data_IF_287540268336
#
_entry.id   IF_287540268336
#
_cell.length_a   1.000
_cell.length_b   1.000
_cell.length_c   1.000
_cell.angle_alpha   90.00
_cell.angle_beta   90.00
_cell.angle_gamma   90.00
#
_symmetry.space_group_name_H-M   'P 1'
#
loop_
_entity.id
_entity.type
_entity.pdbx_description
1 polymer ?
#
# COMPACT_ATOMS: atom_id res chain seq x y z
N UNK A 1 13.87 27.59 13.15
CA UNK A 1 13.60 26.66 13.45
C UNK A 1 12.89 26.12 14.47
N UNK A 2 12.96 26.79 15.34
CA UNK A 2 12.41 26.55 16.85
C UNK A 2 11.02 26.62 16.97
N UNK A 3 10.19 27.62 16.04
CA UNK A 3 8.81 27.84 15.92
C UNK A 3 8.50 26.85 15.26
N UNK A 4 8.76 25.95 14.54
CA UNK A 4 8.25 25.01 13.55
C UNK A 4 8.27 23.82 14.15
N UNK A 5 9.53 23.51 15.00
CA UNK A 5 9.79 22.32 16.41
C UNK A 5 8.77 22.27 17.54
N UNK A 6 8.43 23.60 17.72
CA UNK A 6 7.57 23.56 19.11
C UNK A 6 5.90 23.23 18.34
N UNK A 7 5.78 23.45 16.82
CA UNK A 7 4.32 23.22 16.55
C UNK A 7 4.32 21.54 15.87
N UNK A 8 5.65 21.14 15.89
CA UNK A 8 5.66 19.93 15.44
C UNK A 8 5.78 18.38 16.48
N UNK A 9 5.93 19.39 17.55
CA UNK A 9 6.03 18.35 18.84
C UNK A 9 4.29 18.83 19.66
N UNK A 10 3.78 19.39 19.06
CA UNK A 10 2.24 20.06 19.91
C UNK A 10 1.11 18.76 19.29
N UNK A 11 1.24 18.25 21.06
CA UNK A 11 -0.27 17.05 20.32
C UNK A 11 -1.05 17.97 20.55
N UNK A 12 -2.06 18.43 19.24
CA UNK A 12 -3.43 18.78 19.55
C UNK A 12 -4.37 17.67 19.19
N UNK A 13 -5.39 17.76 20.21
CA UNK A 13 -6.37 16.53 20.12
C UNK A 13 -7.94 17.33 19.75
N UNK A 14 -8.14 17.29 18.76
CA UNK A 14 -9.82 17.07 18.40
C UNK A 14 -10.55 16.45 19.15
N UNK A 15 -11.58 16.89 19.64
CA UNK A 15 -12.84 16.04 19.72
C UNK A 15 -13.45 15.10 19.35
N UNK A 16 -13.05 15.01 17.98
CA UNK A 16 -13.31 14.07 17.10
C UNK A 16 -12.02 13.21 16.22
N UNK A 17 -10.85 12.88 16.99
CA UNK A 17 -9.86 12.37 16.97
C UNK A 17 -10.32 11.17 18.01
N UNK A 18 -9.99 9.47 17.07
CA UNK A 18 -9.74 8.43 17.52
C UNK A 18 -8.39 7.80 17.89
N UNK A 19 -8.25 8.43 18.80
CA UNK A 19 -6.41 8.10 19.56
C UNK A 19 -5.74 6.70 19.38
N UNK A 20 -6.46 5.58 19.18
CA UNK A 20 -5.70 4.42 19.38
C UNK A 20 -5.67 4.21 17.84
N UNK A 21 -6.39 4.84 16.52
CA UNK A 21 -6.14 4.69 15.18
C UNK A 21 -4.49 5.38 15.21
N UNK A 22 -4.18 6.18 16.01
CA UNK A 22 -3.10 6.71 15.76
C UNK A 22 -1.43 5.77 16.44
N UNK A 23 -2.11 5.01 17.43
CA UNK A 23 -1.43 3.84 18.04
C UNK A 23 -1.24 2.59 16.92
N UNK A 24 -1.74 2.48 16.36
CA UNK A 24 -2.17 1.12 14.97
C UNK A 24 -1.53 1.69 13.67
N UNK A 25 -1.63 2.53 13.77
CA UNK A 25 -1.06 3.06 12.24
C UNK A 25 0.79 3.10 12.44
N UNK A 26 0.88 3.40 13.57
CA UNK A 26 2.30 3.49 13.78
C UNK A 26 2.89 2.09 13.77
N UNK A 27 2.17 1.31 15.08
CA UNK A 27 2.80 0.08 14.61
C UNK A 27 2.79 -1.06 13.36
N UNK A 28 2.09 -0.30 12.70
CA UNK A 28 1.88 -1.08 11.17
C UNK A 28 2.55 -0.42 9.97
N UNK A 29 2.97 0.79 10.40
CA UNK A 29 3.95 1.61 9.70
C UNK A 29 5.47 1.32 10.17
N UNK A 30 5.39 0.64 11.16
CA UNK A 30 7.03 0.25 11.79
C UNK A 30 7.10 -1.60 10.97
N UNK A 31 6.13 -1.97 11.24
CA UNK A 31 6.38 -3.19 10.51
C UNK A 31 6.52 -3.67 9.29
N UNK A 32 5.94 -2.24 8.37
CA UNK A 32 5.53 -2.48 7.03
C UNK A 32 7.08 -2.19 6.49
N UNK A 33 7.87 -1.28 7.26
CA UNK A 33 9.16 -0.88 6.98
C UNK A 33 10.14 -1.43 7.43
N UNK A 34 9.56 -2.54 8.51
CA UNK A 34 10.76 -3.60 8.27
C UNK A 34 11.12 -4.63 7.92
N UNK A 35 9.80 -5.01 7.02
CA UNK A 35 9.41 -5.90 5.77
C UNK A 35 10.40 -5.07 4.82
N UNK A 36 10.62 -3.81 4.31
CA UNK A 36 10.91 -3.38 3.22
C UNK A 36 12.47 -3.13 3.50
N UNK A 37 13.13 -3.24 4.87
CA UNK A 37 14.05 -3.03 4.73
C UNK A 37 15.04 -4.71 4.62
N UNK A 38 14.25 -5.22 4.99
CA UNK A 38 14.78 -7.14 4.70
C UNK A 38 14.46 -7.40 3.04
N UNK A 39 13.60 -6.56 2.45
CA UNK A 39 13.33 -6.95 1.05
C UNK A 39 14.17 -6.37 0.36
N UNK A 40 13.66 -5.38 0.49
CA UNK A 40 14.20 -3.93 -0.63
C UNK A 40 15.25 -3.27 -0.61
N UNK A 41 16.50 -4.02 -0.13
CA UNK A 41 17.81 -3.18 0.15
C UNK A 41 18.46 -3.79 -0.98
N UNK A 42 17.95 -5.42 -1.18
CA UNK A 42 18.89 -6.34 -2.05
C UNK A 42 18.23 -7.52 -2.32
N UNK A 43 16.77 -7.44 -3.07
CA UNK A 43 15.73 -8.74 -3.41
C UNK A 43 16.46 -9.58 -4.40
N UNK A 44 17.45 -9.14 -5.47
CA UNK A 44 18.45 -10.17 -6.21
C UNK A 44 19.38 -10.62 -5.08
N UNK A 45 20.23 -10.48 -4.35
CA UNK A 45 21.27 -10.97 -3.26
C UNK A 45 20.53 -11.95 -2.26
N UNK A 46 19.03 -11.56 -2.14
CA UNK A 46 17.98 -12.10 -1.49
C UNK A 46 17.76 -13.68 -1.84
N UNK A 47 17.36 -13.46 -3.42
CA UNK A 47 16.85 -14.63 -4.18
C UNK A 47 18.34 -15.56 -4.03
N UNK A 48 19.55 -14.39 -4.99
CA UNK A 48 20.48 -15.85 -5.39
C UNK A 48 21.47 -16.34 -3.91
N UNK A 49 21.11 -15.56 -2.89
CA UNK A 49 22.29 -16.20 -1.19
C UNK A 49 20.70 -17.53 -0.54
N UNK A 50 19.05 -17.08 -0.72
CA UNK A 50 18.51 -17.83 -0.42
C UNK A 50 18.85 -19.39 -0.03
N UNK A 51 19.51 -19.76 -0.94
CA UNK A 51 20.08 -21.50 -0.81
C UNK A 51 21.15 -22.04 0.19
N UNK A 52 21.89 -20.41 0.46
CA UNK A 52 22.66 -20.35 1.82
C UNK A 52 21.80 -21.10 3.10
N UNK A 53 21.85 -22.69 3.45
CA UNK A 53 21.38 -23.03 5.07
C UNK A 53 21.38 -22.05 5.71
N UNK A 54 21.96 -21.25 6.05
CA UNK A 54 21.72 -19.83 7.45
C UNK A 54 20.34 -19.02 6.74
N UNK A 55 20.29 -18.86 5.99
CA UNK A 55 18.78 -18.05 5.51
C UNK A 55 17.57 -18.98 5.63
N UNK A 56 18.36 -20.40 5.05
CA UNK A 56 17.03 -21.41 5.28
C UNK A 56 16.89 -21.11 6.51
N UNK A 57 17.88 -21.55 7.62
CA UNK A 57 17.15 -21.86 9.04
C UNK A 57 16.47 -20.23 9.64
N UNK A 58 16.79 -19.63 8.96
CA UNK A 58 16.03 -17.81 9.18
C UNK A 58 14.85 -17.90 8.78
N UNK A 59 14.45 -18.43 7.71
CA UNK A 59 12.96 -18.64 6.76
C UNK A 59 12.41 -19.06 7.57
N UNK A 60 12.96 -20.34 7.97
CA UNK A 60 12.13 -21.41 8.71
C UNK A 60 11.90 -21.13 9.97
N UNK A 61 12.35 -19.44 10.84
CA UNK A 61 11.83 -18.95 11.93
C UNK A 61 10.34 -18.63 11.84
N UNK A 62 9.58 -18.91 12.86
CA UNK A 62 8.17 -18.20 13.48
C UNK A 62 8.47 -17.01 13.63
N UNK A 63 9.39 -16.22 14.02
CA UNK A 63 9.59 -14.74 14.14
C UNK A 63 9.92 -14.07 12.59
N UNK A 64 10.36 -14.54 11.92
CA UNK A 64 10.84 -14.49 10.66
C UNK A 64 9.62 -14.36 9.15
N UNK A 65 8.57 -15.02 10.02
CA UNK A 65 7.43 -15.08 9.19
C UNK A 65 6.98 -13.90 9.19
N UNK A 66 6.77 -13.30 10.53
CA UNK A 66 6.39 -11.41 10.51
C UNK A 66 7.12 -10.31 9.47
N UNK A 67 8.40 -10.77 9.30
CA UNK A 67 8.71 -9.78 8.34
C UNK A 67 8.71 -10.66 6.96
N UNK A 68 8.12 -11.93 6.65
CA UNK A 68 7.50 -12.22 5.34
C UNK A 68 6.21 -11.40 5.06
N UNK A 69 5.43 -11.32 5.68
CA UNK A 69 4.26 -10.89 5.40
C UNK A 69 3.87 -9.24 5.91
N UNK A 70 5.05 -8.24 5.76
CA UNK A 70 5.22 -6.97 6.03
C UNK A 70 3.73 -6.58 5.26
N UNK A 71 3.35 -6.95 4.02
CA UNK A 71 1.98 -6.43 3.27
C UNK A 71 0.65 -6.63 4.47
N UNK A 72 0.58 -7.20 5.35
CA UNK A 72 -0.56 -7.75 6.13
C UNK A 72 -0.90 -6.32 6.78
N UNK A 73 0.15 -5.42 7.18
CA UNK A 73 -0.37 -4.76 8.06
C UNK A 73 -0.87 -3.63 7.35
N UNK A 74 -0.74 -3.32 5.86
CA UNK A 74 -1.31 -2.33 4.68
C UNK A 74 -3.06 -2.75 5.08
N UNK A 75 -3.55 -3.50 5.26
CA UNK A 75 -5.29 -3.94 5.60
C UNK A 75 -5.00 -3.22 6.47
N UNK A 76 -4.64 -2.79 7.58
CA UNK A 76 -5.14 -1.94 8.84
C UNK A 76 -5.21 0.04 8.17
N UNK A 77 -4.65 0.25 7.18
CA UNK A 77 -4.40 1.87 6.57
C UNK A 77 -6.19 1.37 5.94
N UNK A 78 -6.14 0.33 5.09
CA UNK A 78 -7.63 0.17 4.92
C UNK A 78 -8.94 0.16 4.90
N UNK A 79 -8.92 -0.29 6.61
CA UNK A 79 -9.80 -0.69 7.51
C UNK A 79 -9.94 0.82 8.25
N UNK A 80 -8.95 1.54 8.77
CA UNK A 80 -8.83 3.02 9.17
C UNK A 80 -9.71 3.49 8.09
N UNK A 81 -9.37 3.91 7.05
CA UNK A 81 -9.58 4.41 5.77
C UNK A 81 -11.32 4.53 5.89
N UNK A 82 -12.04 3.22 5.72
CA UNK A 82 -12.88 2.54 5.83
C UNK A 82 -13.90 3.49 6.96
N UNK A 83 -13.07 3.26 7.99
CA UNK A 83 -13.85 3.78 9.16
C UNK A 83 -13.75 5.01 9.93
N UNK A 84 -12.94 6.14 8.94
CA UNK A 84 -12.87 7.58 8.96
C UNK A 84 -13.76 8.09 7.96
N UNK A 85 -14.22 6.85 6.83
CA UNK A 85 -14.91 7.83 5.72
C UNK A 85 -16.20 7.62 6.73
N UNK A 86 -16.60 6.25 7.43
CA UNK A 86 -18.01 6.13 7.89
C UNK A 86 -18.15 7.49 8.77
N UNK A 87 -17.06 7.60 9.69
CA UNK A 87 -17.19 8.55 11.00
C UNK A 87 -17.27 10.09 10.33
N UNK A 88 -16.97 10.33 9.27
CA UNK A 88 -16.47 11.54 8.72
C UNK A 88 -17.98 11.77 8.19
N UNK A 89 -18.85 10.84 7.29
CA UNK A 89 -20.37 11.06 6.83
C UNK A 89 -21.17 10.62 7.41
N UNK A 90 -21.49 10.45 8.70
CA UNK A 90 -22.02 9.95 9.81
C UNK A 90 -23.25 10.89 9.91
N UNK A 91 -23.31 11.87 9.58
CA UNK A 91 -24.33 13.32 9.60
C UNK A 91 -25.13 13.01 8.39
N UNK A 92 -26.45 13.42 8.38
CA UNK A 92 -27.56 13.01 7.42
C UNK A 92 -27.37 14.14 5.90
N UNK A 93 -26.39 14.53 5.89
CA UNK A 93 -25.85 15.21 4.85
C UNK A 93 -26.71 14.55 3.23
N UNK A 94 -27.02 15.09 2.02
CA UNK A 94 -26.99 14.27 0.96
C UNK A 94 -26.04 14.42 0.60
N UNK A 95 -26.09 13.42 -0.72
CA UNK A 95 -24.65 13.38 -1.40
C UNK A 95 -24.80 14.34 -2.61
N UNK A 96 -23.43 15.28 -2.63
CA UNK A 96 -23.69 16.06 -3.40
C UNK A 96 -21.80 15.89 -4.41
N UNK A 97 -21.97 15.66 -5.74
CA UNK A 97 -21.35 15.39 -6.73
C UNK A 97 -19.82 16.49 -5.98
N UNK A 98 -20.41 17.79 -6.07
CA UNK A 98 -19.24 19.29 -5.88
C UNK A 98 -18.82 18.81 -4.34
N UNK A 99 -19.13 18.51 -3.52
CA UNK A 99 -18.68 18.10 -2.29
C UNK A 99 -17.43 16.82 -2.54
N UNK A 100 -18.29 15.34 -3.07
CA UNK A 100 -17.57 14.42 -2.88
C UNK A 100 -15.96 14.74 -3.97
N UNK A 101 -16.00 15.56 -5.25
CA UNK A 101 -15.33 15.72 -5.87
C UNK A 101 -14.07 16.65 -4.97
N UNK A 102 -14.80 17.87 -4.27
CA UNK A 102 -13.73 18.50 -3.43
C UNK A 102 -13.07 17.75 -2.38
N UNK A 103 -13.96 16.44 -1.54
CA UNK A 103 -12.75 16.11 -0.66
C UNK A 103 -12.19 14.49 -1.28
N UNK A 104 -12.13 14.88 -2.72
CA UNK A 104 -11.20 13.68 -3.02
C UNK A 104 -10.04 13.97 -4.15
N UNK A 105 -10.32 15.53 -4.02
CA UNK A 105 -8.92 16.67 -4.76
C UNK A 105 -8.48 16.77 -3.69
N UNK A 106 -8.55 17.78 -2.10
CA UNK A 106 -8.12 17.92 -0.92
C UNK A 106 -7.31 16.71 -0.70
N UNK A 107 -7.82 15.49 -0.63
CA UNK A 107 -7.18 13.79 -0.55
C UNK A 107 -6.15 14.11 -1.37
N UNK A 108 -5.76 14.12 -2.65
CA UNK A 108 -5.24 13.92 -3.61
C UNK A 108 -3.83 15.09 -3.48
N UNK A 109 -4.70 15.99 -3.67
CA UNK A 109 -3.36 17.20 -2.87
C UNK A 109 -2.51 17.15 -2.02
N UNK A 110 -3.09 16.57 -1.21
CA UNK A 110 -2.11 16.45 0.12
C UNK A 110 -1.09 15.21 0.14
N UNK A 111 -1.79 14.05 -0.86
CA UNK A 111 -0.58 12.85 -1.09
C UNK A 111 0.31 13.38 -2.12
N UNK A 112 0.22 14.10 -3.13
CA UNK A 112 0.62 14.64 -4.16
C UNK A 112 2.49 15.43 -3.89
N UNK A 113 2.74 15.62 -2.96
CA UNK A 113 3.67 16.79 -2.83
C UNK A 113 4.94 15.49 -2.01
N UNK A 114 4.40 14.76 -1.76
CA UNK A 114 5.55 13.67 -1.11
C UNK A 114 5.73 12.68 -2.26
N UNK A 115 4.78 12.50 -2.58
CA UNK A 115 5.09 11.23 -4.01
C UNK A 115 5.60 11.46 -4.93
N UNK A 116 5.09 13.21 -5.79
CA UNK A 116 6.06 13.74 -6.88
C UNK A 116 7.26 13.85 -6.28
N UNK A 117 7.75 14.41 -5.24
CA UNK A 117 8.97 14.11 -4.44
C UNK A 117 9.89 12.82 -4.87
N UNK A 118 9.35 11.84 -4.34
CA UNK A 118 9.71 10.07 -4.56
C UNK A 118 9.85 9.75 -5.88
N UNK A 119 8.84 10.27 -6.89
CA UNK A 119 8.54 10.05 -7.87
C UNK A 119 10.40 11.07 -8.76
N UNK A 120 10.29 11.74 -8.86
CA UNK A 120 11.06 12.84 -8.77
C UNK A 120 12.65 12.03 -8.35
N UNK A 121 13.13 11.45 -7.34
CA UNK A 121 13.60 10.92 -7.10
C UNK A 121 14.44 9.71 -7.39
N UNK A 122 13.25 8.84 -8.03
CA UNK A 122 13.38 7.48 -8.78
C UNK A 122 13.56 7.43 -10.44
N UNK A 123 13.16 8.92 -11.07
CA UNK A 123 13.76 9.77 -11.86
C UNK A 123 15.05 9.94 -11.65
N UNK A 124 15.59 10.53 -10.40
CA UNK A 124 17.36 10.99 -10.63
C UNK A 124 18.03 10.22 -9.80
N UNK A 125 17.44 8.87 -9.32
CA UNK A 125 18.84 7.94 -8.63
C UNK A 125 19.33 7.49 -9.82
N UNK A 126 19.19 6.76 -11.15
CA UNK A 126 19.97 5.82 -11.49
C UNK A 126 20.67 6.87 -12.10
N UNK A 127 21.20 7.94 -12.51
CA UNK A 127 22.04 8.76 -12.82
C UNK A 127 23.10 9.45 -12.05
N UNK A 128 23.05 9.32 -10.79
CA UNK A 128 23.81 10.07 -9.68
C UNK A 128 25.00 9.16 -9.31
N UNK A 129 24.93 7.32 -9.28
CA UNK A 129 25.98 6.68 -9.34
C UNK A 129 26.37 5.76 -9.80
N UNK A 130 27.41 5.43 -9.56
CA UNK A 130 28.45 4.57 -10.73
C UNK A 130 28.81 3.08 -10.03
N UNK A 131 28.35 1.71 -10.00
CA UNK A 131 29.01 0.85 -9.34
C UNK A 131 28.79 -0.61 -9.99
N UNK A 132 29.62 -1.64 -9.66
CA UNK A 132 29.31 -2.88 -10.14
C UNK A 132 27.70 -3.51 -10.22
N UNK A 133 27.07 -3.15 -9.35
CA UNK A 133 25.95 -3.77 -9.10
C UNK A 133 24.28 -2.54 -9.24
N UNK A 134 25.27 -1.30 -9.48
CA UNK A 134 24.31 -0.03 -9.75
C UNK A 134 23.37 -0.19 -11.14
N UNK A 135 24.17 -0.56 -12.05
CA UNK A 135 23.36 -0.71 -13.20
C UNK A 135 22.25 -2.03 -13.16
N UNK A 136 22.85 -3.21 -12.52
CA UNK A 136 21.63 -3.97 -12.03
C UNK A 136 20.52 -3.72 -11.40
N UNK A 137 20.80 -3.30 -10.18
CA UNK A 137 19.46 -2.64 -9.73
C UNK A 137 19.11 -1.53 -10.15
N UNK A 138 19.33 -0.42 -11.17
CA UNK A 138 18.59 0.49 -11.34
C UNK A 138 18.02 0.49 -12.74
N UNK A 139 18.78 -0.51 -13.67
CA UNK A 139 18.28 -1.24 -15.02
C UNK A 139 16.53 -1.46 -15.50
N UNK A 140 16.17 -1.36 -14.37
CA UNK A 140 14.95 -1.90 -14.70
C UNK A 140 13.84 -0.20 -14.12
N UNK A 141 14.24 -0.10 -12.79
CA UNK A 141 13.82 1.53 -12.94
C UNK A 141 14.08 2.71 -13.80
N UNK A 142 14.98 2.54 -14.75
CA UNK A 142 15.29 3.14 -15.87
C UNK A 142 14.37 3.15 -16.83
N UNK A 143 13.94 1.77 -16.63
CA UNK A 143 12.97 1.47 -17.86
C UNK A 143 11.83 1.75 -17.62
N UNK A 144 11.15 1.30 -16.65
CA UNK A 144 9.72 1.85 -16.10
C UNK A 144 9.52 3.19 -15.91
N UNK A 145 10.49 3.85 -15.52
CA UNK A 145 10.45 5.26 -15.98
C UNK A 145 9.58 6.30 -16.86
N UNK A 146 10.16 5.05 -18.27
CA UNK A 146 9.56 5.80 -18.91
C UNK A 146 8.56 5.17 -19.54
N UNK A 147 8.82 3.53 -19.30
CA UNK A 147 7.18 2.63 -19.63
C UNK A 147 5.22 2.93 -18.98
N UNK A 148 5.93 3.16 -17.22
CA UNK A 148 4.80 3.26 -16.63
C UNK A 148 5.40 3.91 -15.74
N UNK A 149 5.79 5.39 -15.22
CA UNK A 149 5.82 5.88 -14.39
C UNK A 149 4.87 7.16 -14.66
N UNK A 150 3.91 7.24 -15.70
CA UNK A 150 3.04 7.87 -15.48
C UNK A 150 1.27 6.66 -15.15
N UNK A 151 1.78 5.91 -14.87
CA UNK A 151 0.57 5.07 -14.35
C UNK A 151 0.71 5.27 -12.74
N UNK A 152 1.97 5.46 -11.74
CA UNK A 152 1.66 5.99 -11.08
C UNK A 152 1.28 7.09 -10.10
N UNK A 153 1.29 8.18 -11.57
CA UNK A 153 0.87 9.65 -11.38
C UNK A 153 -0.73 9.40 -11.38
N UNK A 154 -0.99 8.67 -12.29
CA UNK A 154 -2.65 8.45 -12.25
C UNK A 154 -3.24 7.41 -11.08
N UNK A 155 -2.43 6.89 -10.25
CA UNK A 155 -3.29 5.66 -9.05
C UNK A 155 -3.97 4.34 -10.14
N UNK A 156 -2.94 4.15 -11.36
CA UNK A 156 -3.54 2.98 -12.34
C UNK A 156 -2.73 1.81 -12.55
N UNK A 157 -1.41 2.52 -12.08
CA UNK A 157 -0.21 1.32 -11.87
C UNK A 157 -0.69 -0.20 -11.16
N UNK A 158 -1.79 -0.13 -10.55
CA UNK A 158 -1.89 -1.79 -10.50
C UNK A 158 -3.31 -2.41 -11.37
N UNK A 159 -3.03 -1.94 -12.40
CA UNK A 159 -4.22 -2.22 -13.40
C UNK A 159 -3.26 -1.89 -14.53
N UNK A 160 -2.85 -1.25 -14.60
CA UNK A 160 -1.44 -0.85 -16.14
C UNK A 160 -0.11 -1.78 -15.77
N UNK A 161 0.24 -3.10 -16.67
CA UNK A 161 1.18 -3.64 -16.36
C UNK A 161 2.09 -3.30 -14.82
N UNK A 162 1.16 -4.10 -14.20
CA UNK A 162 1.45 -4.57 -12.34
C UNK A 162 2.95 -4.92 -12.32
N UNK A 163 3.55 -5.68 -13.08
CA UNK A 163 4.81 -6.58 -13.53
C UNK A 163 5.97 -4.95 -13.49
N UNK A 164 5.28 -3.72 -14.26
CA UNK A 164 6.57 -2.78 -14.45
C UNK A 164 6.27 -1.66 -13.48
N UNK A 165 6.04 -1.76 -12.35
CA UNK A 165 5.70 -0.74 -11.49
C UNK A 165 6.92 -0.04 -11.28
N UNK A 166 6.97 1.17 -11.51
CA UNK A 166 8.26 2.47 -11.11
C UNK A 166 8.55 2.06 -9.81
N UNK A 167 7.56 2.47 -8.70
CA UNK A 167 7.70 2.06 -7.25
C UNK A 167 7.03 1.29 -7.13
N UNK A 168 7.32 0.10 -6.52
CA UNK A 168 6.67 -1.53 -5.85
C UNK A 168 6.01 -0.82 -5.02
N UNK A 169 6.35 0.03 -3.77
CA UNK A 169 5.43 0.57 -2.69
C UNK A 169 4.72 1.30 -2.68
N UNK A 170 4.40 1.56 -4.45
CA UNK A 170 2.96 2.73 -4.78
C UNK A 170 1.77 2.13 -4.65
N UNK A 171 1.73 0.71 -4.99
CA UNK A 171 0.25 -0.14 -5.18
C UNK A 171 -0.42 0.19 -4.16
N UNK A 172 -0.05 0.32 -3.06
CA UNK A 172 -1.27 0.75 -1.79
C UNK A 172 -1.71 1.75 -1.59
N UNK A 173 -1.03 2.96 -2.04
CA UNK A 173 -1.59 4.52 -2.39
C UNK A 173 -2.48 4.20 -3.08
N UNK A 174 -2.35 3.95 -3.97
CA UNK A 174 -3.12 3.53 -5.55
C UNK A 174 -4.77 2.71 -4.73
N UNK A 175 -4.26 1.89 -4.15
CA UNK A 175 -5.67 1.01 -3.71
C UNK A 175 -6.39 2.14 -2.94
N UNK A 176 -5.78 2.65 -2.36
CA UNK A 176 -6.41 3.76 -0.82
C UNK A 176 -6.95 4.89 -1.19
N UNK A 177 -6.84 5.64 -2.70
CA UNK A 177 -7.37 6.41 -3.41
C UNK A 177 -8.74 5.99 -4.22
N UNK A 178 -8.23 4.47 -5.16
CA UNK A 178 -8.97 4.02 -5.49
C UNK A 178 -10.97 3.62 -4.35
N UNK A 179 -10.20 3.30 -3.50
CA UNK A 179 -11.07 2.62 -2.21
C UNK A 179 -11.76 4.11 -1.27
N UNK A 180 -11.40 5.29 -1.59
CA UNK A 180 -11.56 6.87 -1.31
C UNK A 180 -12.73 7.11 -2.30
N UNK A 181 -12.34 6.87 -3.38
CA UNK A 181 -13.26 7.49 -4.67
C UNK A 181 -14.48 6.51 -4.35
N UNK A 182 -14.53 5.13 -4.19
CA UNK A 182 -15.63 4.64 -4.25
C UNK A 182 -16.15 4.30 -2.85
N UNK A 183 -15.45 4.54 -2.13
CA UNK A 183 -16.20 4.29 0.13
C UNK A 183 -17.01 5.79 0.09
N UNK A 184 -17.06 6.89 -0.30
CA UNK A 184 -17.46 7.52 -0.22
C UNK A 184 -19.19 7.54 -0.96
N UNK A 185 -19.42 7.74 -2.31
CA UNK A 185 -20.50 6.69 -2.52
C UNK A 185 -21.26 5.52 -1.40
N UNK A 186 -20.16 4.69 -1.23
CA UNK A 186 -20.81 3.35 -0.61
C UNK A 186 -21.09 3.46 0.87
N UNK A 187 -21.04 5.16 1.59
CA UNK A 187 -21.19 5.25 2.45
C UNK A 187 -22.48 5.24 2.66
N UNK A 188 -22.80 7.00 1.53
CA UNK A 188 -24.24 7.42 1.50
C UNK A 188 -24.82 6.36 1.13
N UNK A 189 -24.69 5.66 0.13
CA UNK A 189 -25.59 3.86 0.06
C UNK A 189 -25.89 3.04 1.06
N UNK A 190 -24.62 3.04 1.75
CA UNK A 190 -25.25 2.44 3.29
C UNK A 190 -26.08 2.88 4.26
N UNK A 191 -25.72 4.13 4.70
CA UNK A 191 -26.83 4.99 4.99
C UNK A 191 -28.48 5.19 4.76
N UNK A 192 -28.35 4.77 3.42
CA UNK A 192 -30.00 4.64 2.69
C UNK A 192 -30.08 3.68 2.86
N UNK A 193 -29.63 2.75 2.58
CA UNK A 193 -30.13 1.13 2.42
C UNK A 193 -28.95 0.03 2.87
N UNK A 194 -28.90 0.23 4.18
CA UNK A 194 -27.93 -0.58 4.97
C UNK A 194 -27.67 -2.15 4.61
N UNK A 195 -28.87 -2.67 4.91
CA UNK A 195 -29.37 -4.06 4.85
C UNK A 195 -28.70 -4.57 3.33
N UNK A 196 -28.97 -3.83 1.72
CA UNK A 196 -28.77 -4.36 0.34
C UNK A 196 -27.26 -3.80 0.54
N UNK A 197 -26.97 -2.98 0.71
CA UNK A 197 -25.63 -2.17 0.45
C UNK A 197 -24.60 -3.07 1.26
N UNK A 198 -25.04 -3.60 2.64
CA UNK A 198 -24.21 -4.66 3.15
C UNK A 198 -23.83 -6.17 2.96
N UNK A 199 -25.54 -6.55 2.11
CA UNK A 199 -25.75 -7.60 1.28
C UNK A 199 -24.70 -7.63 -0.23
N UNK A 200 -24.97 -6.75 -0.64
CA UNK A 200 -23.71 -6.27 -2.18
C UNK A 200 -22.50 -6.38 -1.71
N UNK A 201 -22.30 -5.30 -0.47
CA UNK A 201 -19.98 -5.57 -0.07
C UNK A 201 -19.81 -6.89 0.45
N UNK A 202 -20.66 -7.75 1.03
CA UNK A 202 -20.34 -8.94 1.69
C UNK A 202 -20.22 -9.93 0.45
N UNK A 203 -20.59 -10.02 -0.43
CA UNK A 203 -20.72 -10.94 -2.09
C UNK A 203 -19.68 -10.26 -2.89
N UNK A 204 -19.53 -8.95 -2.64
CA UNK A 204 -18.41 -8.41 -3.67
C UNK A 204 -17.04 -9.50 -3.20
N UNK A 205 -16.98 -8.55 -1.28
CA UNK A 205 -15.75 -9.47 -0.98
C UNK A 205 -15.24 -10.96 -1.00
N UNK A 206 -16.67 -11.67 -1.06
CA UNK A 206 -16.38 -13.28 -1.10
C UNK A 206 -16.36 -13.64 -2.21
N UNK A 207 -16.52 -12.91 -3.36
CA UNK A 207 -16.47 -13.16 -4.83
C UNK A 207 -15.08 -12.85 -4.97
N UNK A 208 -14.11 -11.70 -4.09
CA UNK A 208 -13.12 -11.50 -4.30
C UNK A 208 -12.29 -12.32 -3.45
N UNK A 209 -12.62 -13.05 -2.80
CA UNK A 209 -11.99 -14.35 -2.16
C UNK A 209 -11.84 -15.16 -2.87
N UNK A 210 -12.77 -16.14 -3.71
CA UNK A 210 -12.59 -16.91 -4.30
C UNK A 210 -12.04 -16.77 -5.45
N UNK A 211 -12.26 -15.61 -5.63
CA UNK A 211 -10.89 -15.06 -7.61
C UNK A 211 -9.42 -15.27 -7.36
N UNK A 212 -9.59 -15.07 -6.21
CA UNK A 212 -7.95 -15.24 -5.23
C UNK A 212 -7.95 -16.89 -5.19
N UNK A 213 -8.15 -17.56 -4.55
CA UNK A 213 -8.41 -18.91 -3.88
C UNK A 213 -8.11 -19.42 -5.48
N UNK A 214 -9.03 -19.60 -6.78
CA UNK A 214 -8.92 -20.15 -8.15
C UNK A 214 -7.55 -19.55 -8.53
N UNK A 215 -7.59 -18.47 -8.60
CA UNK A 215 -6.35 -18.23 -9.26
C UNK A 215 -4.98 -18.55 -8.61
N UNK A 216 -5.01 -18.69 -7.24
CA UNK A 216 -3.84 -19.26 -6.73
C UNK A 216 -3.74 -20.99 -7.32
N UNK A 217 -4.99 -21.70 -7.06
CA UNK A 217 -5.10 -23.27 -7.41
C UNK A 217 -4.55 -23.17 -8.79
N UNK A 218 -4.98 -22.61 -9.78
CA UNK A 218 -4.83 -22.69 -10.97
C UNK A 218 -3.32 -22.49 -11.60
N UNK A 219 -2.69 -21.69 -10.67
CA UNK A 219 -1.27 -21.43 -10.78
C UNK A 219 -0.20 -22.00 -10.08
N UNK A 220 -1.40 -22.94 -9.72
CA UNK A 220 0.38 -23.53 -8.61
C UNK A 220 0.62 -22.76 -7.31
N UNK A 221 0.41 -21.26 -7.17
CA UNK A 221 1.65 -20.46 -6.14
C UNK A 221 0.54 -20.30 -4.90
N UNK A 222 1.76 -20.62 -3.87
CA UNK A 222 1.87 -20.49 -2.74
C UNK A 222 0.77 -19.52 -1.64
N UNK A 223 -0.26 -19.89 -0.74
CA UNK A 223 -0.96 -19.43 -0.06
C UNK A 223 -0.48 -18.27 0.55
N UNK A 224 0.74 -17.93 0.77
CA UNK A 224 1.62 -16.51 1.18
C UNK A 224 2.63 -16.40 0.31
N UNK A 225 2.94 -15.52 0.70
CA UNK A 225 4.33 -14.80 0.46
C UNK A 225 5.34 -15.24 0.93
N UNK A 226 5.90 -17.02 0.71
CA UNK A 226 7.04 -17.37 0.67
C UNK A 226 8.06 -17.53 0.02
N UNK A 227 9.15 -17.00 1.08
CA UNK A 227 10.52 -17.09 0.20
C UNK A 227 11.29 -18.16 -0.11
N UNK A 228 10.76 -18.88 -0.93
CA UNK A 228 10.91 -20.05 -1.45
C UNK A 228 12.63 -20.84 -1.21
N UNK A 229 12.54 -21.82 0.09
CA UNK A 229 14.22 -22.42 -0.32
C UNK A 229 13.62 -23.38 -0.87
N UNK A 230 14.27 -23.43 -2.09
CA UNK A 230 14.46 -24.47 -3.01
C UNK A 230 13.96 -26.28 -3.18
N UNK A 231 12.41 -26.03 -2.60
CA UNK A 231 11.79 -27.32 -2.83
C UNK A 231 11.08 -27.14 -3.76
N UNK A 232 10.71 -26.27 -5.06
CA UNK A 232 9.82 -26.10 -6.20
C UNK A 232 10.74 -26.29 -7.45
N UNK A 233 11.34 -27.59 -7.84
CA UNK A 233 11.75 -28.18 -9.05
C UNK A 233 10.47 -28.80 -9.48
#
# INVERSE_FOLDING_TARGET
>A
MINNSKKLFKVNSSKRDIRCLHGIRTISCGWIILGHIYFMTDIDSFTRFASLRKLEDLFSSFLFTLVENFSLPVDSFFAITGLLLMWTHRSSEPFSYSSWASQIFHRIYRIYPCYLLLHGLYILMPAVGQGPMWNEVFSDIRRNVYKTGWTDLFFVNNFVHWNDNLMLHSWFIAVNVQLCILGVPLTHALQRRPYLTGIIMALASFLGCVIVCVTLSINEYPPAMLVMTTQYE
#
